data_IF_266414001235
#
_entry.id   IF_266414001235
#
_cell.length_a   1.000
_cell.length_b   1.000
_cell.length_c   1.000
_cell.angle_alpha   90.00
_cell.angle_beta   90.00
_cell.angle_gamma   90.00
#
_symmetry.space_group_name_H-M   'P 1'
#
loop_
_entity.id
_entity.type
_entity.pdbx_description
1 polymer ?
#
# COMPACT_ATOMS: atom_id res chain seq x y z
N UNK A 1 -4.89 27.01 -11.00
CA UNK A 1 -4.73 25.73 -10.40
C UNK A 1 -3.82 25.48 -10.04
N UNK A 2 -3.28 24.92 -8.46
CA UNK A 2 -1.71 24.46 -8.28
C UNK A 2 -1.85 22.79 -8.30
N UNK A 3 -1.22 22.30 -9.04
CA UNK A 3 -1.55 21.21 -10.04
C UNK A 3 -0.86 19.86 -8.77
N UNK A 4 -0.22 20.48 -7.48
CA UNK A 4 0.43 20.03 -6.54
C UNK A 4 -0.61 19.64 -4.91
N UNK A 5 -1.49 20.53 -5.39
CA UNK A 5 -2.37 20.31 -3.87
C UNK A 5 -4.24 20.30 -4.46
N UNK A 6 -4.56 20.41 -5.89
CA UNK A 6 -5.85 20.69 -5.99
C UNK A 6 -6.90 21.79 -5.30
N UNK A 7 -6.06 22.80 -4.71
CA UNK A 7 -6.92 23.59 -4.24
C UNK A 7 -7.04 24.77 -4.89
N UNK A 8 -8.74 25.66 -5.44
CA UNK A 8 -8.91 26.39 -6.19
C UNK A 8 -8.90 28.21 -4.64
N UNK A 9 -8.61 28.77 -4.64
CA UNK A 9 -8.56 29.75 -4.16
C UNK A 9 -10.16 30.36 -3.68
N UNK A 10 -9.66 30.77 -2.08
CA UNK A 10 -10.58 31.12 -0.90
C UNK A 10 -12.40 30.68 -1.26
N UNK A 11 -12.38 29.34 -1.52
CA UNK A 11 -13.34 28.31 -0.54
C UNK A 11 -12.74 27.34 -0.22
N UNK A 12 -13.33 26.74 1.48
CA UNK A 12 -13.27 25.87 1.68
C UNK A 12 -13.71 24.43 1.72
N UNK A 13 -13.82 23.78 -0.37
CA UNK A 13 -14.77 22.82 -0.79
C UNK A 13 -13.94 22.14 -1.17
N UNK A 14 -13.66 20.57 -0.61
CA UNK A 14 -13.03 19.62 -1.12
C UNK A 14 -13.38 18.37 -1.39
N UNK A 15 -12.92 18.08 -2.94
CA UNK A 15 -14.06 17.41 -3.74
C UNK A 15 -13.47 15.89 -2.99
N UNK A 16 -14.87 15.12 -3.30
CA UNK A 16 -14.74 13.70 -2.64
C UNK A 16 -14.59 12.66 -3.79
N UNK A 17 -15.01 12.58 -5.06
CA UNK A 17 -15.14 11.81 -6.02
C UNK A 17 -15.85 11.99 -6.80
N UNK A 18 -15.82 11.72 -8.26
CA UNK A 18 -16.33 12.38 -9.27
C UNK A 18 -17.31 10.88 -9.99
N UNK A 19 -18.32 10.09 -10.06
CA UNK A 19 -19.06 8.93 -10.70
C UNK A 19 -19.59 9.37 -11.92
N UNK A 20 -18.52 9.26 -12.90
CA UNK A 20 -19.07 8.75 -14.38
C UNK A 20 -20.57 10.16 -14.71
N UNK A 21 -20.16 10.69 -16.17
CA UNK A 21 -20.71 11.20 -17.18
C UNK A 21 -22.27 10.87 -17.69
N UNK A 22 -23.13 11.31 -17.23
CA UNK A 22 -24.33 11.21 -18.44
C UNK A 22 -24.72 12.19 -18.99
N UNK A 23 -25.02 12.64 -20.29
CA UNK A 23 -25.22 14.33 -20.80
C UNK A 23 -26.02 15.60 -20.43
N UNK A 24 -26.96 14.70 -19.03
CA UNK A 24 -27.59 16.64 -18.67
C UNK A 24 -27.48 16.07 -17.21
N UNK A 25 -26.62 15.78 -16.33
CA UNK A 25 -27.35 15.89 -14.89
C UNK A 25 -25.51 16.10 -14.17
N UNK A 26 -24.71 16.81 -13.47
CA UNK A 26 -24.12 16.58 -12.84
C UNK A 26 -24.93 16.45 -11.05
N UNK A 27 -24.74 15.55 -10.42
CA UNK A 27 -24.94 15.90 -9.22
C UNK A 27 -23.71 15.81 -8.26
N UNK A 28 -23.76 17.36 -7.69
CA UNK A 28 -22.46 17.42 -6.96
C UNK A 28 -22.86 16.98 -5.05
N UNK A 29 -21.98 16.20 -4.79
CA UNK A 29 -22.28 16.10 -3.09
C UNK A 29 -20.83 17.19 -2.57
N UNK A 30 -21.58 18.37 -1.81
CA UNK A 30 -20.80 19.24 -1.17
C UNK A 30 -20.70 18.81 0.12
N UNK A 31 -19.78 18.63 1.14
CA UNK A 31 -19.62 18.45 2.23
C UNK A 31 -19.39 19.55 2.59
N UNK A 32 -19.72 20.50 3.57
CA UNK A 32 -18.97 21.56 3.71
C UNK A 32 -18.12 21.11 5.33
N UNK A 33 -17.01 21.23 5.54
CA UNK A 33 -16.09 20.93 6.53
C UNK A 33 -15.39 23.08 6.94
N UNK A 34 -15.67 23.03 8.35
CA UNK A 34 -14.85 24.16 8.70
C UNK A 34 -13.67 24.22 9.14
N UNK A 35 -12.77 23.56 8.66
CA UNK A 35 -11.33 23.31 8.81
C UNK A 35 -10.74 22.88 7.46
N UNK A 36 -9.75 23.23 7.03
CA UNK A 36 -8.68 22.61 5.88
C UNK A 36 -7.81 21.26 7.11
N UNK A 37 -8.52 20.12 6.35
CA UNK A 37 -8.12 18.90 7.26
C UNK A 37 -6.61 18.77 6.45
N UNK A 38 -5.72 19.71 7.30
CA UNK A 38 -4.15 18.76 6.78
C UNK A 38 -3.96 17.39 7.35
N UNK A 39 -3.29 16.46 6.30
CA UNK A 39 -3.58 15.08 6.00
C UNK A 39 -2.19 14.90 7.11
N UNK A 40 -3.26 13.87 8.24
CA UNK A 40 -2.70 13.42 9.45
C UNK A 40 -1.07 12.92 8.91
N UNK A 41 0.19 13.56 9.53
CA UNK A 41 1.02 12.78 9.26
C UNK A 41 0.99 11.80 10.07
N UNK A 42 0.65 10.72 10.55
CA UNK A 42 0.38 9.24 11.24
C UNK A 42 -0.02 8.43 10.55
N UNK A 43 -0.19 8.33 8.79
CA UNK A 43 -0.11 6.99 7.91
C UNK A 43 0.88 6.23 7.36
N UNK A 44 1.38 5.29 7.35
CA UNK A 44 2.27 4.90 7.03
C UNK A 44 2.65 4.81 5.52
N UNK A 45 4.09 5.13 5.36
CA UNK A 45 4.55 5.70 3.79
C UNK A 45 3.87 4.56 2.82
N UNK A 46 2.91 5.16 1.67
CA UNK A 46 2.66 4.35 0.24
C UNK A 46 3.68 4.35 -0.56
N UNK A 47 4.69 5.21 -0.53
CA UNK A 47 6.13 5.04 -1.19
C UNK A 47 6.63 3.22 -0.71
N UNK A 48 6.82 2.48 -1.85
CA UNK A 48 7.61 1.22 -1.96
C UNK A 48 9.26 1.56 -1.33
N UNK A 49 9.68 2.82 -2.04
CA UNK A 49 10.79 3.54 -1.61
C UNK A 49 11.59 3.63 -0.10
N UNK A 50 10.52 3.71 0.99
CA UNK A 50 10.70 3.72 1.79
C UNK A 50 10.75 2.80 3.02
N UNK A 51 11.07 1.69 2.23
CA UNK A 51 11.18 0.14 2.98
C UNK A 51 12.02 -0.50 2.23
N UNK A 52 13.01 0.11 1.75
CA UNK A 52 14.26 -0.67 1.34
C UNK A 52 15.12 -1.24 2.11
N UNK A 53 15.28 -0.64 3.22
CA UNK A 53 15.80 -1.16 4.81
C UNK A 53 15.73 -1.93 5.15
N UNK A 54 13.86 -2.47 5.03
CA UNK A 54 13.45 -3.30 5.91
C UNK A 54 13.20 -4.09 4.82
N UNK A 55 13.94 -4.47 3.62
CA UNK A 55 14.30 -5.77 2.75
C UNK A 55 14.82 -6.98 3.99
N UNK A 56 16.52 -6.16 4.33
CA UNK A 56 17.21 -7.01 5.03
C UNK A 56 16.31 -7.63 5.95
N UNK A 57 15.52 -7.23 6.60
CA UNK A 57 14.81 -8.15 7.98
C UNK A 57 13.56 -9.15 7.13
N UNK A 58 13.04 -8.66 6.13
CA UNK A 58 12.60 -10.04 5.20
C UNK A 58 13.57 -10.93 4.98
N UNK A 59 14.52 -10.92 4.66
CA UNK A 59 15.47 -11.69 4.61
C UNK A 59 15.69 -12.41 5.59
N UNK A 60 16.25 -11.99 6.53
CA UNK A 60 16.82 -12.51 8.12
C UNK A 60 15.72 -13.22 8.48
N UNK A 61 14.44 -13.00 8.69
CA UNK A 61 13.03 -13.42 8.74
C UNK A 61 12.70 -14.77 7.88
N UNK A 62 13.13 -15.16 6.67
CA UNK A 62 13.44 -16.08 5.87
C UNK A 62 14.63 -16.75 5.79
N UNK A 63 15.14 -16.56 6.77
CA UNK A 63 16.55 -17.35 7.35
C UNK A 63 16.17 -18.83 7.83
N UNK A 64 14.95 -18.99 8.41
CA UNK A 64 14.53 -20.18 8.80
C UNK A 64 14.04 -20.96 7.75
N UNK A 65 13.65 -19.88 6.24
CA UNK A 65 12.80 -20.72 5.42
C UNK A 65 13.68 -20.87 4.14
N UNK A 66 14.66 -21.73 3.61
CA UNK A 66 15.84 -21.48 2.88
C UNK A 66 15.22 -21.45 1.40
N UNK A 67 14.76 -22.62 1.04
CA UNK A 67 13.34 -22.12 -0.43
C UNK A 67 12.83 -21.07 -0.37
N UNK A 68 11.84 -20.47 0.45
CA UNK A 68 11.29 -19.44 -0.16
C UNK A 68 12.14 -18.25 0.08
N UNK A 69 13.28 -18.15 1.28
CA UNK A 69 14.37 -17.00 0.56
C UNK A 69 15.04 -16.75 -0.18
N UNK A 70 15.70 -18.30 -0.79
CA UNK A 70 15.85 -17.90 -2.19
C UNK A 70 14.64 -17.35 -3.37
N UNK A 71 13.78 -17.83 -3.59
CA UNK A 71 12.98 -17.27 -4.43
C UNK A 71 12.61 -15.88 -3.96
N UNK A 72 12.68 -15.45 -2.94
CA UNK A 72 12.74 -14.09 -2.29
C UNK A 72 13.57 -13.36 -2.74
N UNK A 73 15.36 -13.22 -2.91
CA UNK A 73 16.11 -12.88 -3.51
C UNK A 73 16.06 -12.80 -4.75
N UNK A 74 15.61 -14.24 -5.70
CA UNK A 74 15.48 -13.89 -6.96
C UNK A 74 14.91 -12.72 -7.81
N UNK A 75 13.72 -12.01 -6.80
CA UNK A 75 12.69 -11.21 -7.07
C UNK A 75 13.11 -10.22 -7.58
N UNK A 76 12.54 -9.56 -8.29
CA UNK A 76 13.29 -8.15 -8.34
C UNK A 76 13.00 -6.86 -7.48
N UNK A 77 13.42 -6.31 -7.05
CA UNK A 77 13.54 -5.30 -5.91
C UNK A 77 12.36 -4.10 -6.04
N UNK A 78 10.96 -4.72 -6.78
CA UNK A 78 10.26 -3.98 -6.72
C UNK A 78 8.99 -4.93 -5.97
N UNK A 79 9.29 -6.57 -6.20
CA UNK A 79 8.63 -7.52 -5.16
C UNK A 79 9.07 -7.31 -3.72
N UNK A 80 10.31 -7.45 -3.74
CA UNK A 80 10.79 -7.39 -2.69
C UNK A 80 10.56 -6.43 -1.61
N UNK A 81 10.73 -5.20 -1.69
CA UNK A 81 9.80 -3.52 -1.44
C UNK A 81 8.39 -3.87 -1.65
N UNK A 82 7.89 -4.69 -2.13
CA UNK A 82 6.25 -4.86 -1.89
C UNK A 82 5.73 -5.83 -0.73
N UNK A 83 6.76 -6.80 -0.63
CA UNK A 83 6.64 -7.66 0.72
C UNK A 83 6.99 -6.88 1.92
N UNK A 84 8.12 -6.31 1.99
CA UNK A 84 8.40 -5.71 2.72
C UNK A 84 7.15 -4.46 3.33
N UNK A 85 7.35 -3.59 2.48
CA UNK A 85 6.39 -2.93 2.76
C UNK A 85 5.06 -3.77 3.17
N UNK A 86 4.50 -4.64 2.39
CA UNK A 86 3.34 -5.35 3.65
C UNK A 86 3.64 -5.88 4.56
N UNK A 87 4.48 -6.36 5.05
CA UNK A 87 4.66 -6.80 6.49
C UNK A 87 5.10 -5.94 7.48
N UNK A 88 5.60 -4.44 7.03
CA UNK A 88 5.98 -3.78 8.05
C UNK A 88 5.63 -2.44 7.98
N UNK A 89 4.21 -1.91 6.91
CA UNK A 89 3.53 -0.70 7.31
C UNK A 89 2.46 -1.13 8.56
N UNK A 90 2.27 -2.72 9.21
CA UNK A 90 1.72 -3.03 10.36
C UNK A 90 2.52 -1.95 11.48
N UNK A 91 1.23 -1.18 12.35
CA UNK A 91 2.27 -0.95 13.30
C UNK A 91 2.15 -1.74 14.35
N UNK A 92 1.37 -3.03 14.58
CA UNK A 92 1.08 -4.22 15.54
C UNK A 92 2.51 -5.21 15.45
N UNK A 93 3.20 -5.55 16.05
CA UNK A 93 3.99 -6.84 15.80
C UNK A 93 3.47 -8.42 15.75
N UNK A 94 1.79 -8.24 16.14
CA UNK A 94 1.40 -9.46 15.98
C UNK A 94 0.48 -9.54 14.37
N UNK A 95 0.46 -8.43 13.85
CA UNK A 95 -0.21 -7.90 12.22
C UNK A 95 0.91 -8.58 11.55
N UNK A 96 2.25 -8.27 12.17
CA UNK A 96 3.67 -8.04 11.26
C UNK A 96 4.05 -9.99 10.97
N UNK A 97 3.58 -10.85 12.16
CA UNK A 97 4.14 -11.98 12.12
C UNK A 97 2.96 -12.72 11.49
N UNK A 98 1.48 -12.35 10.97
CA UNK A 98 0.70 -13.05 10.43
C UNK A 98 0.60 -12.40 9.26
N UNK A 99 1.36 -11.40 8.94
CA UNK A 99 1.98 -11.36 7.49
C UNK A 99 3.07 -11.96 6.75
N UNK A 100 4.04 -11.80 7.52
CA UNK A 100 4.75 -13.00 7.70
C UNK A 100 4.64 -14.17 7.61
N UNK A 101 3.77 -14.88 8.33
CA UNK A 101 3.48 -16.16 7.80
C UNK A 101 2.69 -16.53 6.19
N UNK A 102 1.63 -15.50 6.54
CA UNK A 102 1.01 -15.30 5.08
C UNK A 102 1.95 -15.50 3.70
N UNK A 103 2.78 -14.56 3.67
CA UNK A 103 4.00 -14.47 2.88
C UNK A 103 4.94 -15.46 2.56
N UNK A 104 5.54 -16.26 3.44
CA UNK A 104 5.94 -17.56 3.62
C UNK A 104 4.77 -18.50 3.21
N UNK A 105 3.54 -18.54 3.34
CA UNK A 105 2.94 -19.81 2.27
C UNK A 105 2.03 -19.35 0.98
N UNK A 106 2.55 -17.48 0.47
CA UNK A 106 2.23 -17.51 -0.69
C UNK A 106 3.46 -17.61 -1.47
N UNK A 107 5.07 -17.70 -0.96
CA UNK A 107 5.91 -17.90 -1.68
C UNK A 107 6.61 -19.25 -1.93
N UNK A 108 6.05 -19.85 -1.12
CA UNK A 108 5.61 -21.61 -0.93
C UNK A 108 5.03 -21.91 -2.48
N UNK A 109 3.95 -21.12 -2.44
CA UNK A 109 2.93 -21.38 -3.97
C UNK A 109 3.86 -20.66 -4.68
N UNK A 110 4.61 -19.88 -5.17
CA UNK A 110 5.52 -19.72 -5.93
C UNK A 110 5.26 -18.29 -6.81
N UNK A 111 4.21 -17.54 -5.99
CA UNK A 111 3.59 -16.51 -6.15
C UNK A 111 4.91 -15.13 -6.01
N UNK A 112 4.94 -14.45 -6.67
CA UNK A 112 6.08 -13.13 -6.41
C UNK A 112 5.50 -12.38 -5.63
N UNK A 113 3.78 -11.94 -5.50
CA UNK A 113 3.34 -11.12 -4.61
C UNK A 113 1.86 -11.61 -4.11
N UNK A 114 1.45 -10.86 -3.08
CA UNK A 114 0.08 -10.87 -1.84
C UNK A 114 -0.95 -10.86 -3.30
N UNK A 115 -0.99 -9.64 -4.22
CA UNK A 115 -1.82 -9.66 -5.49
C UNK A 115 -2.09 -10.54 -6.29
N UNK A 116 -0.94 -11.23 -6.43
CA UNK A 116 -0.69 -12.35 -7.70
C UNK A 116 -1.80 -13.38 -7.21
N UNK A 117 -1.20 -13.61 -6.06
CA UNK A 117 -2.23 -15.12 -5.13
C UNK A 117 -3.44 -14.59 -5.25
N UNK A 118 -4.32 -13.70 -4.65
CA UNK A 118 -5.12 -13.05 -4.40
C UNK A 118 -5.86 -12.84 -6.11
N UNK A 119 -5.66 -12.31 -6.78
CA UNK A 119 -5.62 -12.81 -8.42
C UNK A 119 -5.94 -14.33 -8.65
N UNK A 120 -5.30 -15.29 -8.36
CA UNK A 120 -5.43 -16.27 -9.11
C UNK A 120 -6.81 -17.05 -7.74
N UNK A 121 -7.35 -16.83 -6.96
CA UNK A 121 -8.52 -17.00 -6.61
C UNK A 121 -9.47 -16.51 -6.29
N UNK A 122 -9.66 -15.84 -8.00
CA UNK A 122 -10.99 -14.98 -8.61
C UNK A 122 -10.80 -16.09 -9.67
#
# INVERSE_FOLDING_TARGET
MDKATGYVEDMTIKFNRMNALDSNYTLLGLKYTSQIEERSKTAASQKSADYQDKISLVVDFLSRYPSEKDFFIGLTPGYQRGWARYIYSAKSVVTQEKRQKEMVHILKLGFKSRELYRSSLK
#
